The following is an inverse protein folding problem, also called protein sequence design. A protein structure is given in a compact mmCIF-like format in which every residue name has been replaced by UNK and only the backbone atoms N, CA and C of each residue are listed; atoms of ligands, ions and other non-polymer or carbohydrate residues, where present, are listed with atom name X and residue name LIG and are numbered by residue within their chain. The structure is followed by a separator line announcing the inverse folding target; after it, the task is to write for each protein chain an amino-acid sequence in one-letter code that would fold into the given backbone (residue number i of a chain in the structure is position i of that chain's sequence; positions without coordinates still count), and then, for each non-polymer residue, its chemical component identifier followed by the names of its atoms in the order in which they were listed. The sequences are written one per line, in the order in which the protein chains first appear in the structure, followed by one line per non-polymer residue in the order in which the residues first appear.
data_IF_142434352523
#
_entry.id   IF_142434352523
#
_cell.length_a   1.000
_cell.length_b   1.000
_cell.length_c   1.000
_cell.angle_alpha   90.00
_cell.angle_beta   90.00
_cell.angle_gamma   90.00
#
_symmetry.space_group_name_H-M   'P 1'
#
loop_
_entity.id
_entity.type
_entity.pdbx_description
1 polymer ?
#
# COMPACT_ATOMS: atom_id res chain seq x y z
N UNK A 1 11.02 20.57 -1.16
CA UNK A 1 10.81 20.15 -2.53
C UNK A 1 9.60 20.53 -2.72
N UNK A 2 8.47 21.90 -3.45
CA UNK A 2 7.20 21.78 -3.24
C UNK A 2 6.44 21.72 -4.82
N UNK A 3 5.46 20.30 -5.24
CA UNK A 3 4.72 19.99 -6.09
C UNK A 3 3.29 20.54 -6.19
N UNK A 4 3.11 21.63 -6.67
CA UNK A 4 1.48 22.01 -6.74
C UNK A 4 1.32 22.50 -7.63
N UNK A 5 -0.27 21.81 -8.13
CA UNK A 5 -0.99 21.79 -9.39
C UNK A 5 -0.52 21.88 -10.38
N UNK A 6 0.13 20.72 -10.71
CA UNK A 6 0.43 20.14 -12.10
C UNK A 6 -0.42 19.40 -12.85
N UNK A 7 -0.17 19.99 -14.13
CA UNK A 7 -1.16 19.19 -14.84
C UNK A 7 -0.36 18.71 -16.16
N UNK A 8 0.19 17.85 -16.67
CA UNK A 8 0.59 17.14 -17.42
C UNK A 8 1.45 15.46 -17.66
N UNK A 9 2.37 15.02 -18.89
CA UNK A 9 2.03 13.55 -19.16
C UNK A 9 3.10 12.78 -17.88
N UNK A 10 4.41 13.36 -17.92
CA UNK A 10 5.09 13.13 -16.43
C UNK A 10 5.52 13.66 -16.24
N UNK A 11 6.08 13.93 -14.87
CA UNK A 11 7.22 14.43 -13.68
C UNK A 11 7.95 13.32 -13.23
N UNK A 12 9.27 13.87 -13.46
CA UNK A 12 10.49 13.36 -12.87
C UNK A 12 11.06 14.29 -12.18
N UNK A 13 11.25 13.84 -10.30
CA UNK A 13 12.29 14.35 -9.15
C UNK A 13 13.03 13.22 -8.68
N UNK A 14 14.13 14.15 -8.47
CA UNK A 14 14.94 13.33 -7.77
C UNK A 14 15.91 14.26 -6.97
N UNK A 15 15.83 13.85 -5.74
CA UNK A 15 16.75 14.30 -4.31
C UNK A 15 17.51 13.64 -3.77
N UNK A 16 18.29 14.14 -2.50
CA UNK A 16 19.28 13.13 -1.40
C UNK A 16 18.68 13.67 -0.76
N UNK A 17 18.67 14.99 0.05
CA UNK A 17 18.04 14.95 1.11
C UNK A 17 17.11 15.85 1.18
N UNK A 18 15.86 16.08 1.38
CA UNK A 18 14.74 16.70 1.15
C UNK A 18 13.25 16.16 2.02
N UNK A 19 12.76 17.13 2.49
CA UNK A 19 11.17 17.05 2.98
C UNK A 19 10.44 17.56 0.96
N UNK A 20 9.81 16.56 0.72
CA UNK A 20 8.87 16.75 -0.64
C UNK A 20 7.17 16.61 -0.29
N UNK A 21 6.79 17.80 -0.68
CA UNK A 21 5.23 18.05 -0.50
C UNK A 21 4.54 17.99 -2.22
N UNK A 22 3.50 17.35 -2.43
CA UNK A 22 2.98 17.26 -3.23
C UNK A 22 1.76 17.54 -3.33
N UNK A 23 0.88 18.64 -4.19
CA UNK A 23 -1.00 18.15 -4.11
C UNK A 23 -1.38 18.91 -5.35
N UNK A 24 -2.39 18.44 -5.89
CA UNK A 24 -3.01 18.25 -7.15
C UNK A 24 -2.26 18.17 -8.65
N UNK A 25 -1.99 17.10 -8.74
CA UNK A 25 -1.16 16.30 -9.28
C UNK A 25 -1.87 15.46 -10.35
N UNK A 26 -1.96 15.99 -11.50
CA UNK A 26 -2.77 15.13 -12.69
C UNK A 26 -1.54 14.62 -13.79
N UNK A 27 -1.01 13.31 -13.35
CA UNK A 27 0.60 13.71 -14.02
C UNK A 27 0.89 11.82 -13.69
N UNK A 28 2.00 11.39 -14.20
CA UNK A 28 2.31 10.27 -14.18
C UNK A 28 4.24 10.60 -13.36
N UNK A 29 3.67 10.53 -12.14
CA UNK A 29 5.04 11.29 -11.07
C UNK A 29 5.72 9.82 -10.65
N UNK A 30 7.38 10.25 -10.73
CA UNK A 30 8.44 9.39 -10.24
C UNK A 30 9.16 10.38 -9.29
N UNK A 31 9.00 10.08 -8.37
CA UNK A 31 9.92 10.55 -7.33
C UNK A 31 10.98 9.64 -6.56
N UNK A 32 12.59 10.11 -6.54
CA UNK A 32 13.44 9.52 -5.91
C UNK A 32 13.71 10.39 -4.88
N UNK A 33 13.57 9.74 -3.33
CA UNK A 33 14.69 10.38 -1.88
C UNK A 33 15.89 9.86 -1.58
N UNK A 34 16.53 10.26 -1.42
CA UNK A 34 17.54 9.22 0.10
C UNK A 34 16.90 9.00 1.36
N UNK A 35 17.46 10.54 1.38
CA UNK A 35 16.60 10.73 2.96
C UNK A 35 15.72 12.03 3.44
N UNK A 36 14.36 11.56 4.28
CA UNK A 36 13.35 12.71 3.74
C UNK A 36 12.09 12.34 3.75
N UNK A 37 11.33 12.74 4.38
CA UNK A 37 10.00 12.44 4.06
C UNK A 37 9.34 12.89 2.82
N UNK A 38 8.30 12.08 2.00
CA UNK A 38 7.52 12.43 1.01
C UNK A 38 5.93 12.77 1.22
N UNK A 39 5.51 13.54 1.11
CA UNK A 39 3.56 14.03 1.43
C UNK A 39 2.97 14.24 0.25
N UNK A 40 2.66 13.58 -0.10
CA UNK A 40 1.56 13.88 -1.44
C UNK A 40 0.03 13.40 -1.51
N UNK A 41 -0.74 14.15 -2.28
CA UNK A 41 -2.14 14.55 -1.94
C UNK A 41 -3.13 15.11 -2.71
N UNK A 42 -3.83 14.60 -3.33
CA UNK A 42 -4.83 14.62 -4.97
C UNK A 42 -3.98 13.88 -5.78
N UNK A 43 -3.16 13.03 -6.01
CA UNK A 43 -2.13 12.87 -7.39
C UNK A 43 -3.71 11.92 -8.31
N UNK A 44 -3.60 12.20 -9.57
CA UNK A 44 -4.32 11.23 -10.16
C UNK A 44 -3.08 11.07 -11.46
N UNK A 45 -3.27 9.52 -11.45
CA UNK A 45 -2.28 9.03 -12.15
C UNK A 45 -1.64 7.77 -11.90
N UNK A 46 -0.23 7.22 -12.11
CA UNK A 46 0.76 6.66 -11.99
C UNK A 46 1.40 7.62 -10.83
N UNK A 47 1.82 7.19 -9.90
CA UNK A 47 2.95 7.11 -9.04
C UNK A 47 3.68 6.53 -8.09
N UNK A 48 4.97 6.80 -9.01
CA UNK A 48 6.38 5.81 -8.15
C UNK A 48 6.96 6.44 -7.24
N UNK A 49 7.14 6.06 -6.29
CA UNK A 49 8.09 6.65 -5.23
C UNK A 49 9.13 6.09 -4.40
N UNK A 50 9.99 5.95 -4.58
CA UNK A 50 11.49 5.59 -3.78
C UNK A 50 12.12 6.38 -2.77
N UNK A 51 12.20 6.08 -1.51
CA UNK A 51 13.15 5.98 -0.53
C UNK A 51 13.88 5.27 -0.19
N UNK A 52 15.30 5.93 0.76
CA UNK A 52 15.94 4.87 1.64
C UNK A 52 15.60 4.85 3.02
N UNK A 53 15.69 6.35 3.35
CA UNK A 53 15.58 6.39 4.60
C UNK A 53 14.50 7.82 4.43
N UNK A 54 12.74 7.83 5.38
CA UNK A 54 11.78 8.50 5.36
C UNK A 54 10.60 7.96 4.87
N UNK A 55 9.28 8.85 5.12
CA UNK A 55 8.04 8.20 5.96
C UNK A 55 7.81 8.28 4.33
N UNK A 56 6.23 8.07 3.47
CA UNK A 56 5.61 7.92 2.16
C UNK A 56 4.43 8.24 2.89
N UNK A 57 3.98 9.42 3.13
CA UNK A 57 2.52 9.81 3.01
C UNK A 57 1.61 10.21 1.66
N UNK A 58 0.53 9.84 1.40
CA UNK A 58 -0.26 9.93 -0.01
C UNK A 58 -1.85 9.96 0.57
N UNK A 59 -2.72 10.80 0.00
CA UNK A 59 -4.32 10.88 0.44
C UNK A 59 -4.41 11.20 -0.99
N UNK A 60 -5.52 10.66 -0.72
CA UNK A 60 -7.02 11.17 -1.59
C UNK A 60 -6.26 11.16 -2.94
N UNK A 61 -6.12 10.27 -3.72
CA UNK A 61 -5.13 9.98 -4.81
C UNK A 61 -5.73 8.62 -5.60
N UNK A 62 -6.00 9.00 -6.99
CA UNK A 62 -6.20 8.21 -7.70
C UNK A 62 -5.76 7.37 -8.52
N UNK A 63 -5.09 6.03 -8.94
CA UNK A 63 -4.75 5.18 -9.90
C UNK A 63 -3.85 4.29 -9.29
N UNK A 64 -2.54 4.14 -10.05
CA UNK A 64 -1.22 3.20 -9.35
C UNK A 64 -0.36 3.78 -9.08
N UNK A 65 -0.45 3.16 -7.60
CA UNK A 65 0.57 3.89 -6.34
C UNK A 65 1.49 2.65 -6.01
N UNK A 66 2.65 3.17 -6.67
CA UNK A 66 4.07 1.85 -6.03
C UNK A 66 4.86 2.84 -5.06
N UNK A 67 5.08 2.31 -4.24
CA UNK A 67 5.85 2.89 -2.90
C UNK A 67 6.88 1.97 -2.18
N UNK A 68 8.29 2.69 -2.03
CA UNK A 68 9.24 1.45 -1.77
C UNK A 68 10.11 2.11 -0.80
N UNK A 69 10.44 1.72 0.00
CA UNK A 69 11.74 1.82 1.62
C UNK A 69 11.97 1.24 1.94
N UNK A 70 13.40 1.92 1.87
CA UNK A 70 14.17 0.82 3.23
C UNK A 70 13.87 0.70 4.58
N UNK A 71 13.61 1.91 4.91
CA UNK A 71 13.52 2.34 6.38
C UNK A 71 12.36 3.42 6.84
N UNK A 72 11.22 3.39 6.83
CA UNK A 72 9.64 3.98 7.11
C UNK A 72 9.22 3.77 6.91
N UNK A 73 8.03 4.58 7.49
CA UNK A 73 6.94 4.18 7.04
C UNK A 73 5.75 4.46 6.00
N UNK A 74 4.70 3.44 4.79
CA UNK A 74 4.09 4.01 4.00
C UNK A 74 3.07 4.44 4.35
N UNK A 75 2.24 5.14 4.26
CA UNK A 75 0.72 5.37 4.71
C UNK A 75 0.08 5.93 3.78
N UNK A 76 -1.08 4.87 3.35
CA UNK A 76 -1.89 5.87 2.00
C UNK A 76 -3.34 5.52 2.42
N UNK A 77 -4.07 6.58 2.50
CA UNK A 77 -5.25 6.88 2.69
C UNK A 77 -6.41 7.11 1.81
N UNK A 78 -7.69 6.97 1.71
CA UNK A 78 -8.46 7.56 1.04
C UNK A 78 -7.83 6.94 -0.64
N UNK A 79 -7.22 6.22 -0.58
CA UNK A 79 -6.96 5.52 -2.41
C UNK A 79 -7.63 4.68 -3.02
N UNK A 80 -8.14 5.42 -4.06
CA UNK A 80 -9.07 4.84 -5.72
C UNK A 80 -7.82 4.29 -6.47
N UNK A 81 -7.85 2.85 -6.50
CA UNK A 81 -6.89 2.01 -7.24
C UNK A 81 -6.04 0.92 -6.95
N UNK A 82 -5.42 0.96 -7.70
CA UNK A 82 -4.07 0.01 -7.57
C UNK A 82 -2.93 0.27 -6.09
N UNK A 83 -2.75 -0.30 -5.45
CA UNK A 83 -1.11 0.21 -5.08
C UNK A 83 -0.19 -1.48 -4.71
N UNK A 84 1.41 -1.09 -5.02
CA UNK A 84 2.29 -2.10 -4.49
C UNK A 84 3.22 -1.04 -3.67
N UNK A 85 3.19 -1.61 -2.81
CA UNK A 85 3.81 -1.21 -1.52
C UNK A 85 5.28 -2.68 -0.75
N UNK A 86 6.31 -1.67 -0.25
CA UNK A 86 7.01 -2.30 0.18
C UNK A 86 7.79 -1.81 0.95
N UNK A 87 8.31 -2.55 2.04
CA UNK A 87 9.05 -1.52 3.32
C UNK A 87 9.95 -2.62 3.88
N UNK A 88 11.06 -2.37 4.13
CA UNK A 88 11.63 -3.75 4.51
C UNK A 88 11.73 -2.90 6.05
N UNK A 89 12.10 -1.95 6.43
CA UNK A 89 12.06 -1.39 8.12
C UNK A 89 10.85 -0.46 8.68
N UNK A 90 9.81 -0.99 8.29
CA UNK A 90 8.65 0.27 8.75
C UNK A 90 7.71 -0.63 8.61
N UNK A 91 6.36 0.48 9.11
CA UNK A 91 5.19 -0.27 9.00
C UNK A 91 4.44 0.69 7.97
N UNK A 92 3.20 -0.58 7.41
CA UNK A 92 2.51 -0.18 6.20
C UNK A 92 0.87 -0.05 6.41
N UNK A 93 0.34 0.75 6.42
CA UNK A 93 -0.97 1.16 6.61
C UNK A 93 -1.58 1.63 5.00
N UNK A 94 -3.02 0.77 4.55
CA UNK A 94 -3.27 1.20 3.27
C UNK A 94 -5.19 1.60 3.62
N UNK A 95 -6.00 2.58 3.52
CA UNK A 95 -7.10 2.68 2.97
C UNK A 95 -7.55 3.05 2.01
N UNK A 96 -8.11 1.71 1.48
CA UNK A 96 -8.66 1.85 0.06
C UNK A 96 -9.95 1.86 -0.02
N UNK A 97 -10.21 2.77 -0.99
CA UNK A 97 -11.34 3.11 -1.43
C UNK A 97 -12.38 2.75 -2.82
N UNK A 98 -12.94 1.62 -3.03
CA UNK A 98 -13.87 1.28 -4.20
C UNK A 98 -14.37 2.24 -5.18
N UNK A 99 -14.11 2.38 -6.08
CA UNK A 99 -14.02 3.22 -7.25
C UNK A 99 -14.28 2.51 -8.44
N UNK A 100 -15.61 1.81 -8.58
CA UNK A 100 -16.15 1.25 -10.27
C UNK A 100 -15.62 1.66 -11.47
N UNK A 101 -15.69 2.95 -11.43
CA UNK A 101 -14.45 3.71 -12.46
C UNK A 101 -13.32 3.34 -12.61
N UNK A 102 -12.52 2.50 -11.98
CA UNK A 102 -11.34 1.88 -12.18
C UNK A 102 -11.29 0.66 -12.41
N UNK A 103 -10.77 0.15 -13.38
CA UNK A 103 -11.03 -1.55 -13.82
C UNK A 103 -9.19 -1.93 -13.10
N UNK A 104 -9.41 -3.37 -12.98
CA UNK A 104 -8.26 -4.32 -12.71
C UNK A 104 -7.78 -3.88 -11.53
N UNK A 105 -8.28 -3.50 -10.20
CA UNK A 105 -7.17 -3.03 -9.24
C UNK A 105 -7.29 -4.31 -8.46
N UNK A 106 -5.23 -3.93 -8.12
CA UNK A 106 -5.07 -4.93 -7.17
C UNK A 106 -4.36 -3.97 -5.80
N UNK A 107 -3.90 -4.85 -4.92
CA UNK A 107 -2.85 -4.75 -3.69
C UNK A 107 -2.03 -5.35 -3.61
N UNK A 108 -0.81 -5.07 -3.49
CA UNK A 108 0.37 -5.97 -3.12
C UNK A 108 1.15 -5.20 -2.10
N UNK A 109 1.18 -5.66 -0.57
CA UNK A 109 1.29 -5.32 0.53
C UNK A 109 2.77 -5.75 0.95
N UNK A 110 3.74 -5.63 1.08
CA UNK A 110 5.34 -6.06 1.43
C UNK A 110 5.93 -5.63 2.81
N UNK A 111 6.35 -6.25 3.63
CA UNK A 111 7.12 -5.69 4.93
C UNK A 111 8.07 -7.07 4.98
N UNK A 112 9.32 -6.64 5.69
CA UNK A 112 10.05 -8.06 6.22
C UNK A 112 9.95 -7.25 8.13
N UNK A 113 10.37 -6.54 8.40
CA UNK A 113 10.10 -5.84 9.85
C UNK A 113 9.21 -4.68 9.89
N UNK A 114 8.18 -5.21 10.22
CA UNK A 114 6.91 -4.31 10.38
C UNK A 114 5.31 -5.01 10.36
N UNK A 115 4.43 -3.90 10.52
CA UNK A 115 3.28 -4.05 10.27
C UNK A 115 1.98 -3.65 9.18
N UNK A 116 1.52 -4.59 9.12
CA UNK A 116 0.63 -4.36 7.94
C UNK A 116 -1.06 -4.17 8.44
N UNK A 117 -1.29 -2.83 8.31
CA UNK A 117 -2.57 -2.56 8.58
C UNK A 117 -3.33 -2.11 7.05
N UNK A 118 -4.63 -2.69 7.09
CA UNK A 118 -5.76 -2.82 6.16
C UNK A 118 -7.11 -1.77 6.00
N UNK A 119 -7.39 -1.25 5.12
CA UNK A 119 -8.52 -0.83 5.85
C UNK A 119 -9.58 -1.09 4.55
N UNK A 120 -10.51 -1.74 4.15
CA UNK A 120 -11.44 -2.06 2.84
C UNK A 120 -12.75 -1.70 2.96
N UNK A 121 -13.90 -1.43 1.93
CA UNK A 121 -14.98 -1.39 2.31
C UNK A 121 -15.93 -2.76 2.64
N UNK A 122 -16.73 -2.99 3.23
CA UNK A 122 -17.77 -4.42 3.19
C UNK A 122 -18.34 -4.54 1.69
N UNK A 123 -18.39 -5.85 1.73
CA UNK A 123 -19.51 -6.13 0.47
C UNK A 123 -18.51 -6.25 -0.76
N UNK A 124 -17.22 -5.85 -0.99
CA UNK A 124 -16.03 -6.44 -1.98
C UNK A 124 -15.99 -7.44 -2.51
N UNK A 125 -16.03 -7.50 -4.22
CA UNK A 125 -15.70 -8.63 -4.64
C UNK A 125 -14.24 -8.59 -5.11
N UNK A 126 -13.30 -10.12 -3.79
CA UNK A 126 -12.09 -9.50 -3.29
C UNK A 126 -11.93 -11.28 -3.12
N UNK A 127 -10.27 -11.35 -3.44
CA UNK A 127 -9.48 -12.26 -3.57
C UNK A 127 -8.68 -12.02 -2.18
N UNK A 128 -8.51 -12.46 -1.39
CA UNK A 128 -7.12 -12.30 0.02
C UNK A 128 -6.25 -13.42 0.34
N UNK A 129 -4.98 -12.90 0.34
CA UNK A 129 -4.19 -13.95 0.70
C UNK A 129 -3.41 -12.89 1.82
N UNK A 130 -3.58 -13.21 3.34
CA UNK A 130 -2.41 -12.64 4.31
C UNK A 130 -1.31 -13.50 4.95
N UNK A 131 -0.26 -13.06 4.30
CA UNK A 131 0.82 -14.44 5.00
C UNK A 131 2.03 -13.53 5.93
N UNK A 132 2.34 -14.89 6.67
CA UNK A 132 3.41 -14.44 7.69
C UNK A 132 4.31 -15.62 8.05
N UNK A 133 5.42 -15.56 8.50
CA UNK A 133 6.58 -16.52 8.69
C UNK A 133 5.72 -17.46 9.51
N UNK A 134 6.36 -18.86 9.24
CA UNK A 134 5.87 -20.53 10.34
C UNK A 134 6.51 -19.85 11.67
N UNK A 135 7.30 -19.54 11.89
CA UNK A 135 7.53 -19.05 13.73
C UNK A 135 6.49 -17.77 14.53
N UNK A 136 5.45 -17.80 13.49
CA UNK A 136 4.48 -16.59 13.79
C UNK A 136 3.21 -17.81 14.22
N UNK A 137 2.25 -17.05 15.01
CA UNK A 137 1.23 -17.47 14.91
C UNK A 137 0.22 -17.04 14.44
N UNK A 138 -1.60 -17.73 14.26
CA UNK A 138 -2.31 -17.73 12.90
C UNK A 138 -3.14 -16.19 14.19
N UNK A 139 -2.72 -16.10 15.50
CA UNK A 139 -3.01 -15.04 15.84
C UNK A 139 -2.52 -13.82 15.98
N UNK A 140 -1.42 -13.90 14.98
CA UNK A 140 -0.63 -12.84 14.61
C UNK A 140 -1.35 -11.74 13.28
N UNK A 141 -2.65 -12.28 12.73
CA UNK A 141 -3.37 -12.09 11.57
C UNK A 141 -4.91 -11.73 12.23
N UNK A 142 -4.94 -10.51 12.21
CA UNK A 142 -6.14 -10.26 12.86
C UNK A 142 -7.01 -9.86 11.70
N UNK A 143 -8.76 -10.09 11.61
CA UNK A 143 -9.21 -10.01 10.61
C UNK A 143 -11.03 -9.82 10.83
N UNK A 144 -11.49 -8.68 9.95
CA UNK A 144 -13.00 -9.10 10.38
C UNK A 144 -13.61 -9.66 9.01
N UNK A 145 -12.55 -9.65 8.30
CA UNK A 145 -13.11 -10.47 6.93
C UNK A 145 -12.27 -12.19 7.54
N UNK A 146 -13.90 -12.87 7.26
CA UNK A 146 -13.61 -14.76 7.71
C UNK A 146 -12.67 -14.90 7.05
N UNK A 147 -11.04 -15.59 7.53
CA UNK A 147 -10.13 -16.44 6.57
C UNK A 147 -9.76 -17.78 7.14
N UNK A 148 -9.44 -18.25 6.13
CA UNK A 148 -9.26 -19.97 6.37
C UNK A 148 -8.06 -19.95 6.01
N UNK A 149 -7.31 -20.55 7.25
CA UNK A 149 -5.70 -20.58 7.76
C UNK A 149 -5.34 -22.19 6.84
N UNK A 150 -4.37 -21.84 6.57
CA UNK A 150 -3.52 -23.31 5.92
C UNK A 150 -1.99 -22.96 6.24
N UNK A 151 -1.32 -24.06 6.32
CA UNK A 151 0.36 -23.97 6.39
C UNK A 151 1.13 -24.50 5.05
N UNK A 152 1.36 -23.23 4.05
CA UNK A 152 1.98 -23.35 2.94
C UNK A 152 3.62 -22.93 2.81
N UNK A 153 4.57 -23.55 2.47
CA UNK A 153 5.81 -23.32 1.89
C UNK A 153 6.29 -22.28 3.61
N UNK A 154 6.18 -23.18 4.35
CA UNK A 154 7.10 -22.66 5.62
C UNK A 154 5.95 -21.13 6.30
N UNK A 155 4.93 -20.82 5.90
CA UNK A 155 4.45 -19.82 6.34
C UNK A 155 2.95 -20.29 6.32
N UNK A 156 2.18 -19.56 7.17
CA UNK A 156 0.79 -19.27 7.88
C UNK A 156 -0.07 -18.42 6.57
N UNK A 157 -0.60 -18.79 6.39
CA UNK A 157 -1.61 -18.23 5.26
C UNK A 157 -2.97 -18.34 5.30
N UNK A 158 -3.60 -16.82 5.48
CA UNK A 158 -4.67 -16.83 5.89
C UNK A 158 -5.67 -16.31 4.38
N UNK A 159 -6.97 -16.85 4.23
CA UNK A 159 -7.20 -16.77 2.25
C UNK A 159 -8.66 -16.94 2.85
N UNK A 160 -9.42 -15.74 1.64
CA UNK A 160 -10.79 -15.74 1.42
C UNK A 160 -10.87 -15.24 -0.22
N UNK A 161 -11.67 -15.86 -0.72
CA UNK A 161 -12.53 -15.27 -1.77
C UNK A 161 -14.25 -15.30 -1.68
N UNK A 162 -14.39 -13.41 -1.62
CA UNK A 162 -15.91 -13.39 -1.67
C UNK A 162 -16.16 -13.08 -2.70
N UNK A 163 -17.52 -12.87 -2.95
CA UNK A 163 -18.26 -12.03 -4.24
C UNK A 163 -17.78 -12.09 -5.88
N UNK A 164 -17.10 -13.67 -6.09
CA UNK A 164 -16.40 -13.45 -7.41
C UNK A 164 -14.62 -13.55 -7.21
N UNK A 165 -14.19 -12.64 -6.34
CA UNK A 165 -12.70 -12.83 -6.26
C UNK A 165 -12.13 -11.40 -7.30
N UNK A 166 -13.23 -10.22 -7.22
CA UNK A 166 -12.81 -9.73 -8.72
C UNK A 166 -11.50 -8.79 -8.09
N UNK A 167 -10.73 -8.67 -6.66
CA UNK A 167 -10.28 -7.32 -6.54
C UNK A 167 -9.01 -8.21 -5.53
N UNK A 168 -7.70 -8.40 -6.41
CA UNK A 168 -6.71 -9.63 -5.67
C UNK A 168 -6.08 -8.39 -4.92
N UNK A 169 -5.92 -9.03 -3.69
CA UNK A 169 -5.23 -8.05 -2.23
C UNK A 169 -3.70 -9.49 -1.91
N UNK A 170 -3.23 -8.85 -1.61
CA UNK A 170 -1.73 -9.84 -1.37
C UNK A 170 -1.04 -9.20 0.09
N UNK A 171 -1.17 -9.63 1.17
CA UNK A 171 -0.54 -8.97 2.08
C UNK A 171 1.02 -9.84 2.42
N UNK A 172 1.79 -9.58 2.76
CA UNK A 172 2.98 -10.36 3.24
C UNK A 172 3.61 -9.70 4.53
N UNK A 173 4.12 -10.18 5.51
CA UNK A 173 4.33 -9.48 7.04
C UNK A 173 5.61 -10.54 7.72
N UNK A 174 7.05 -10.84 7.20
CA UNK A 174 7.85 -11.41 7.77
C UNK A 174 8.09 -11.61 9.44
N UNK A 175 8.29 -10.38 10.04
CA UNK A 175 8.58 -9.81 11.51
C UNK A 175 7.72 -9.01 11.89
N UNK A 176 5.64 -8.79 11.41
CA UNK A 176 4.63 -8.30 12.34
C UNK A 176 3.73 -8.87 12.06
N UNK A 177 2.52 -7.85 13.09
CA UNK A 177 1.27 -8.55 12.38
C UNK A 177 0.55 -8.15 11.46
N UNK A 178 -0.67 -9.10 10.86
CA UNK A 178 -1.46 -7.88 9.94
C UNK A 178 -3.07 -7.51 10.71
N UNK A 179 -3.06 -6.77 10.69
CA UNK A 179 -4.28 -6.56 10.61
C UNK A 179 -5.47 -5.71 9.10
N UNK A 180 -6.71 -6.49 9.58
CA UNK A 180 -7.87 -6.23 8.05
C UNK A 180 -8.77 -5.64 8.86
N UNK A 181 -8.80 -4.54 8.47
CA UNK A 181 -10.75 -3.94 9.01
C UNK A 181 -11.76 -4.05 7.61
N UNK A 182 -12.82 -3.71 7.93
CA UNK A 182 -14.02 -3.91 6.69
C UNK A 182 -15.20 -2.75 7.47
N UNK A 183 -15.07 -1.52 6.58
CA UNK A 183 -16.16 -0.49 7.40
C UNK A 183 -16.61 0.42 6.07
#
# INVERSE_FOLDING_TARGET
IELNNINGDKISCRTSSSFVRGKNIKSNLTLTNNDGDIQLKEIIGRCNLKTTTGNLLIEDSKGLINCTTSSGNIILKEISGSSDLESYFGNIYLKSIYDSSVENTFHNISTIEGNIDLEIQKDLSLSLSAEIDFNRSTQDITSEIPLNFELKDNRIVGEVSLNQGSLPIVLFSKNGYISIKAY
#
